data_IF_423160951473
#
_entry.id   IF_423160951473
#
_cell.length_a   1.000
_cell.length_b   1.000
_cell.length_c   1.000
_cell.angle_alpha   90.00
_cell.angle_beta   90.00
_cell.angle_gamma   90.00
#
_symmetry.space_group_name_H-M   'P 1'
#
loop_
_entity.id
_entity.type
_entity.pdbx_description
1 polymer ?
#
# COMPACT_ATOMS: atom_id res chain seq x y z
N UNK A 1 8.43 -3.11 17.45
CA UNK A 1 9.05 -3.81 16.80
C UNK A 1 10.29 -2.82 16.48
N UNK A 2 10.95 -1.49 16.78
CA UNK A 2 11.58 -0.90 16.18
C UNK A 2 12.64 -1.31 17.31
N UNK A 3 12.41 -1.63 18.62
CA UNK A 3 13.44 -1.58 19.79
C UNK A 3 14.05 -3.14 19.66
N UNK A 4 12.95 -3.51 19.27
CA UNK A 4 13.61 -5.22 19.40
C UNK A 4 14.51 -5.56 18.27
N UNK A 5 14.10 -5.25 16.89
CA UNK A 5 15.27 -5.33 16.23
C UNK A 5 16.79 -4.65 16.39
N UNK A 6 16.62 -3.53 16.99
CA UNK A 6 17.68 -2.74 17.32
C UNK A 6 18.79 -3.72 18.24
N UNK A 7 18.47 -4.08 19.42
CA UNK A 7 18.56 -5.28 20.00
C UNK A 7 19.26 -6.68 19.41
N UNK A 8 18.33 -7.25 18.20
CA UNK A 8 18.75 -8.28 17.65
C UNK A 8 19.55 -8.01 16.82
N UNK A 9 19.86 -6.67 16.13
CA UNK A 9 21.21 -6.55 15.06
C UNK A 9 22.28 -6.21 15.97
N UNK A 10 22.40 -5.71 17.42
CA UNK A 10 23.56 -5.43 18.04
C UNK A 10 23.97 -6.98 18.35
N UNK A 11 23.09 -7.65 18.70
CA UNK A 11 23.92 -9.44 19.03
C UNK A 11 24.19 -10.32 17.92
N UNK A 12 23.51 -9.92 16.55
CA UNK A 12 24.06 -10.63 15.67
C UNK A 12 25.23 -10.17 15.36
N UNK A 13 25.49 -9.05 15.47
CA UNK A 13 27.16 -8.17 14.95
C UNK A 13 27.71 -8.74 15.75
N UNK A 14 27.53 -8.89 17.00
CA UNK A 14 28.76 -9.78 17.83
C UNK A 14 28.74 -10.98 17.68
N UNK A 15 28.05 -11.93 16.93
CA UNK A 15 28.09 -13.46 17.24
C UNK A 15 29.08 -13.42 15.68
N UNK A 16 29.01 -12.46 14.89
CA UNK A 16 29.58 -11.95 13.49
C UNK A 16 30.99 -12.02 14.23
N UNK A 17 31.56 -11.41 14.81
CA UNK A 17 32.79 -10.98 15.47
C UNK A 17 33.24 -12.05 16.81
N UNK A 18 32.56 -12.60 16.91
CA UNK A 18 32.91 -14.39 17.32
C UNK A 18 32.78 -15.61 16.55
N UNK A 19 32.58 -15.33 14.96
CA UNK A 19 33.10 -16.26 13.94
C UNK A 19 31.78 -16.59 13.62
N UNK A 20 30.08 -16.68 14.16
CA UNK A 20 29.09 -17.20 13.70
C UNK A 20 28.50 -16.51 11.75
N UNK A 21 28.65 -17.22 10.88
CA UNK A 21 28.41 -17.06 9.75
C UNK A 21 27.17 -17.19 9.36
N UNK A 22 26.10 -17.60 9.91
CA UNK A 22 24.32 -17.25 9.99
C UNK A 22 23.55 -17.43 10.94
N UNK A 23 22.47 -17.52 11.38
CA UNK A 23 21.50 -17.34 12.45
C UNK A 23 21.63 -18.43 13.12
N UNK A 24 21.95 -17.68 14.52
CA UNK A 24 21.94 -18.84 15.77
C UNK A 24 21.77 -18.00 16.64
N UNK A 25 21.11 -16.77 17.02
CA UNK A 25 20.14 -16.50 18.09
C UNK A 25 18.70 -17.47 18.53
N UNK A 26 18.43 -17.87 17.24
CA UNK A 26 16.71 -18.48 17.66
C UNK A 26 17.24 -20.10 18.07
N UNK A 27 18.95 -20.39 18.14
CA UNK A 27 18.92 -21.38 18.64
C UNK A 27 19.38 -21.56 20.45
N UNK A 28 19.03 -20.35 20.94
CA UNK A 28 19.07 -20.15 22.22
C UNK A 28 17.79 -19.57 22.87
N UNK A 29 16.37 -19.48 22.26
CA UNK A 29 15.26 -19.56 22.53
C UNK A 29 14.81 -20.18 23.41
N UNK A 30 15.14 -21.77 23.19
CA UNK A 30 14.61 -22.93 24.21
C UNK A 30 15.54 -22.85 25.76
N UNK A 31 17.00 -22.57 25.49
CA UNK A 31 17.84 -22.68 26.26
C UNK A 31 17.40 -21.34 27.32
N UNK A 32 16.99 -20.06 26.93
CA UNK A 32 16.57 -19.02 27.66
C UNK A 32 15.13 -19.51 28.27
N UNK A 33 13.89 -19.96 27.21
CA UNK A 33 12.73 -20.56 28.04
C UNK A 33 13.19 -21.81 29.16
N UNK A 34 13.93 -22.26 29.40
CA UNK A 34 14.37 -23.07 30.55
C UNK A 34 14.96 -22.28 31.81
N UNK A 35 15.52 -21.51 31.77
CA UNK A 35 16.02 -20.22 32.54
C UNK A 35 15.30 -20.17 33.28
N UNK A 36 13.79 -19.22 32.33
CA UNK A 36 13.10 -18.51 33.12
C UNK A 36 11.71 -19.29 33.24
N UNK A 37 11.85 -20.59 33.45
CA UNK A 37 10.85 -21.42 33.58
C UNK A 37 10.27 -21.35 34.84
N UNK A 38 8.69 -21.06 35.14
CA UNK A 38 7.92 -20.78 36.42
C UNK A 38 7.81 -19.35 37.01
N UNK A 39 8.75 -18.43 35.95
CA UNK A 39 8.47 -16.74 35.40
C UNK A 39 7.90 -16.63 34.66
N UNK A 40 8.00 -16.76 33.47
CA UNK A 40 7.38 -16.89 32.41
C UNK A 40 7.08 -18.39 31.68
N UNK A 41 5.84 -18.42 31.92
CA UNK A 41 5.73 -19.84 31.26
C UNK A 41 4.95 -19.57 29.52
N UNK A 42 5.69 -19.71 28.51
CA UNK A 42 5.77 -19.80 27.47
C UNK A 42 5.15 -20.83 26.47
N UNK A 43 4.19 -21.05 26.27
CA UNK A 43 3.32 -22.14 25.62
C UNK A 43 4.09 -22.29 24.22
N UNK A 44 3.96 -23.83 24.08
CA UNK A 44 4.80 -24.21 22.70
C UNK A 44 4.73 -23.66 21.49
N UNK A 45 3.90 -23.29 21.19
CA UNK A 45 3.58 -22.83 19.96
C UNK A 45 3.91 -20.97 20.03
N UNK A 46 4.34 -20.54 21.47
CA UNK A 46 4.78 -19.05 21.29
C UNK A 46 6.39 -19.55 21.07
N UNK A 47 7.08 -20.52 21.56
CA UNK A 47 8.04 -20.46 21.66
C UNK A 47 8.66 -20.82 20.28
N UNK A 48 7.79 -21.72 19.68
CA UNK A 48 8.42 -22.32 18.08
C UNK A 48 8.40 -20.86 17.08
N UNK A 49 7.05 -20.25 17.10
CA UNK A 49 6.90 -19.11 16.72
C UNK A 49 8.01 -18.31 16.64
N UNK A 50 8.22 -17.72 18.37
CA UNK A 50 9.81 -17.04 18.67
C UNK A 50 10.64 -17.01 17.78
N UNK A 51 10.92 -18.78 17.64
CA UNK A 51 12.12 -19.21 17.16
C UNK A 51 12.76 -19.02 15.89
N UNK A 52 11.01 -19.26 15.06
CA UNK A 52 10.99 -19.15 13.50
C UNK A 52 11.32 -17.43 12.88
N UNK A 53 10.68 -16.94 13.48
CA UNK A 53 10.56 -15.16 13.57
C UNK A 53 11.80 -14.64 14.40
N UNK A 54 12.53 -15.31 14.92
CA UNK A 54 13.67 -14.79 15.21
C UNK A 54 14.69 -15.35 14.38
N UNK A 55 14.82 -16.41 13.59
CA UNK A 55 15.77 -16.91 12.75
C UNK A 55 15.54 -16.44 11.57
N UNK A 56 14.32 -16.26 10.96
CA UNK A 56 14.10 -15.50 9.76
C UNK A 56 14.78 -13.69 9.76
N UNK A 57 14.25 -13.15 11.00
CA UNK A 57 14.56 -11.81 10.73
C UNK A 57 16.40 -11.69 10.99
N UNK A 58 17.01 -12.85 11.22
CA UNK A 58 18.28 -13.09 11.86
C UNK A 58 18.67 -12.99 10.97
N UNK A 59 18.28 -14.06 9.43
CA UNK A 59 18.75 -14.83 7.98
C UNK A 59 18.90 -13.63 7.15
N UNK A 60 17.71 -12.48 7.63
CA UNK A 60 16.86 -11.60 6.43
C UNK A 60 18.62 -10.62 7.41
N UNK A 61 18.85 -10.29 8.60
CA UNK A 61 20.03 -8.69 8.94
C UNK A 61 21.19 -10.03 8.19
N UNK A 62 21.69 -11.09 8.61
CA UNK A 62 22.92 -11.46 7.75
C UNK A 62 22.95 -11.31 6.06
N UNK A 63 22.04 -11.06 5.82
CA UNK A 63 22.34 -11.24 4.19
C UNK A 63 22.07 -9.07 3.95
N UNK A 64 22.10 -8.41 5.19
CA UNK A 64 21.72 -7.12 4.66
C UNK A 64 23.30 -6.63 5.61
N UNK A 65 23.56 -6.98 6.59
CA UNK A 65 24.86 -6.77 7.14
C UNK A 65 26.19 -6.89 6.28
N UNK A 66 25.88 -8.32 5.23
CA UNK A 66 27.62 -7.93 4.64
C UNK A 66 27.70 -6.99 3.68
N UNK A 67 26.52 -7.08 3.07
CA UNK A 67 26.39 -5.70 2.22
C UNK A 67 26.50 -4.16 2.41
N UNK A 68 25.94 -3.84 3.78
CA UNK A 68 25.51 -2.50 4.20
C UNK A 68 27.14 -2.23 4.87
N UNK A 69 27.55 -3.51 5.68
CA UNK A 69 29.28 -3.39 5.94
C UNK A 69 30.09 -2.82 4.82
N UNK A 70 30.21 -3.85 3.75
CA UNK A 70 30.95 -3.49 3.36
C UNK A 70 31.11 -1.99 2.40
N UNK A 71 29.78 -1.82 1.75
CA UNK A 71 29.85 -0.15 1.67
C UNK A 71 30.35 0.40 2.85
N UNK A 72 29.90 0.79 3.94
CA UNK A 72 30.20 1.37 5.00
C UNK A 72 32.52 1.01 4.78
N UNK A 73 32.15 0.26 4.76
CA UNK A 73 34.19 -0.34 5.05
C UNK A 73 35.01 0.26 3.94
N UNK A 74 34.03 0.14 2.36
CA UNK A 74 34.79 1.37 1.19
C UNK A 74 34.35 2.74 1.49
N UNK A 75 33.36 2.91 2.17
CA UNK A 75 33.12 4.57 2.57
C UNK A 75 34.28 5.10 3.38
N UNK A 76 34.44 3.97 4.71
CA UNK A 76 35.60 4.67 5.00
C UNK A 76 37.55 4.30 4.73
N UNK A 77 37.22 3.68 4.14
CA UNK A 77 38.67 3.45 3.09
C UNK A 77 39.07 4.60 2.10
N UNK A 78 37.78 4.68 1.65
CA UNK A 78 37.91 6.29 0.76
C UNK A 78 38.42 7.47 1.49
N UNK A 79 38.00 7.45 2.73
CA UNK A 79 38.15 8.39 3.80
C UNK A 79 39.06 7.94 4.55
N UNK A 80 40.08 7.35 4.56
CA UNK A 80 40.95 6.66 5.58
C UNK A 80 41.97 7.77 5.61
N UNK A 81 43.01 8.50 4.83
CA UNK A 81 43.53 9.78 4.69
C UNK A 81 42.88 11.23 4.58
N UNK A 82 41.73 11.48 5.31
CA UNK A 82 41.24 12.39 4.84
C UNK A 82 40.57 12.65 6.22
N UNK A 83 39.11 13.75 6.21
CA UNK A 83 37.94 13.63 6.57
C UNK A 83 37.54 12.42 7.55
N UNK A 84 37.63 11.89 9.05
CA UNK A 84 36.91 10.89 8.98
C UNK A 84 35.64 10.96 9.89
N UNK A 85 34.73 11.98 8.91
CA UNK A 85 33.06 11.93 8.55
C UNK A 85 32.60 11.10 7.94
N UNK A 86 31.63 10.45 8.22
CA UNK A 86 30.95 9.92 7.68
C UNK A 86 29.52 10.96 7.47
N UNK A 87 29.21 11.67 5.96
CA UNK A 87 28.30 12.71 5.74
C UNK A 87 26.53 12.01 6.35
N UNK A 88 26.16 13.01 6.33
CA UNK A 88 24.55 12.74 6.66
C UNK A 88 24.00 11.80 5.50
N UNK A 89 24.21 12.59 4.01
CA UNK A 89 23.43 11.38 3.26
C UNK A 89 24.36 10.04 2.70
N UNK A 90 25.89 10.04 3.16
CA UNK A 90 26.08 8.52 2.67
C UNK A 90 25.90 7.85 3.99
N UNK A 91 25.10 8.30 5.32
CA UNK A 91 24.31 7.37 6.28
C UNK A 91 23.11 7.24 5.87
N UNK A 92 22.45 8.37 5.15
CA UNK A 92 21.16 8.25 4.42
C UNK A 92 21.04 6.85 3.47
N UNK A 93 22.07 7.03 2.59
CA UNK A 93 21.93 5.84 1.68
C UNK A 93 22.75 4.46 2.61
N UNK A 94 23.00 4.65 3.13
CA UNK A 94 23.00 3.23 4.30
C UNK A 94 22.08 2.93 4.54
N UNK A 95 21.46 3.43 5.07
CA UNK A 95 19.89 3.38 6.01
C UNK A 95 18.77 3.03 4.56
N UNK A 96 18.45 4.02 3.67
CA UNK A 96 17.38 4.07 2.91
C UNK A 96 17.52 2.93 1.34
N UNK A 97 18.81 2.67 1.11
CA UNK A 97 19.20 2.22 -0.11
C UNK A 97 19.95 0.64 0.25
N UNK A 98 20.51 0.32 1.55
CA UNK A 98 21.31 -0.65 1.55
C UNK A 98 20.33 -1.31 3.11
N UNK A 99 19.43 -0.40 3.93
CA UNK A 99 18.91 -1.09 4.93
C UNK A 99 19.47 -0.94 6.00
N UNK A 100 20.83 -0.96 5.79
CA UNK A 100 21.88 -0.78 7.35
C UNK A 100 21.44 0.43 8.23
N UNK A 101 21.37 -0.12 9.43
CA UNK A 101 20.72 0.43 10.71
C UNK A 101 21.58 1.85 10.58
N UNK A 102 21.18 2.90 11.08
CA UNK A 102 22.14 3.91 11.68
C UNK A 102 23.14 3.80 13.12
N UNK A 103 22.12 3.21 13.84
CA UNK A 103 22.83 2.91 15.21
C UNK A 103 23.55 1.36 14.37
N UNK A 104 24.06 1.19 13.92
CA UNK A 104 24.74 -0.07 13.65
C UNK A 104 26.46 1.01 13.10
N UNK A 105 25.68 1.82 12.03
CA UNK A 105 26.68 2.66 11.09
C UNK A 105 27.45 3.63 12.06
N UNK A 106 26.85 3.96 13.26
CA UNK A 106 27.20 5.06 14.22
C UNK A 106 28.39 4.07 15.09
N UNK A 107 27.66 2.36 15.42
CA UNK A 107 29.26 2.28 16.60
C UNK A 107 30.52 1.36 15.54
N UNK A 108 30.03 0.88 14.04
CA UNK A 108 30.71 0.57 13.74
C UNK A 108 31.68 1.12 13.01
N UNK A 109 31.14 2.81 12.86
CA UNK A 109 32.19 4.37 12.29
C UNK A 109 32.90 4.32 13.75
N UNK A 110 32.50 4.25 14.68
CA UNK A 110 33.02 4.82 16.18
C UNK A 110 34.03 3.77 16.42
N UNK A 111 34.15 2.44 16.26
CA UNK A 111 35.02 1.56 16.56
C UNK A 111 36.27 1.51 15.78
N UNK A 112 36.25 1.99 14.13
CA UNK A 112 37.48 2.27 13.54
C UNK A 112 38.01 3.67 13.58
N UNK A 113 37.22 4.82 14.38
CA UNK A 113 38.07 6.07 14.93
C UNK A 113 37.61 7.32 13.59
N UNK A 114 36.08 7.07 13.29
CA UNK A 114 35.30 7.90 12.24
C UNK A 114 33.91 7.68 12.94
N UNK A 115 33.57 9.21 12.30
CA UNK A 115 32.04 9.70 13.36
C UNK A 115 31.12 10.13 12.28
N UNK A 116 29.82 9.90 12.95
CA UNK A 116 28.83 10.19 11.76
C UNK A 116 27.77 11.27 11.92
N UNK A 117 27.60 11.96 10.93
CA UNK A 117 26.93 13.42 10.87
C UNK A 117 25.55 12.99 11.24
N UNK A 118 25.14 12.57 12.18
CA UNK A 118 23.79 12.38 12.59
C UNK A 118 22.83 13.12 12.26
N UNK A 119 22.97 15.30 12.41
CA UNK A 119 22.30 16.03 12.59
C UNK A 119 21.82 16.28 10.31
N UNK A 120 22.85 15.96 9.53
CA UNK A 120 22.75 16.18 8.29
C UNK A 120 21.97 14.51 8.21
N UNK A 121 21.67 13.56 8.56
CA UNK A 121 21.41 12.17 8.08
C UNK A 121 19.48 12.67 8.60
N UNK A 122 19.63 13.23 9.87
CA UNK A 122 18.21 13.94 10.44
C UNK A 122 17.57 14.64 9.54
N UNK A 123 18.32 15.46 8.53
CA UNK A 123 17.62 16.75 7.36
C UNK A 123 17.65 15.76 6.40
N UNK A 124 18.63 14.96 6.01
CA UNK A 124 17.58 13.85 4.65
C UNK A 124 16.40 13.29 5.10
N UNK A 125 15.93 12.13 6.12
CA UNK A 125 15.15 12.02 6.87
C UNK A 125 13.85 13.01 6.56
N UNK A 126 14.48 14.09 7.45
CA UNK A 126 13.35 15.51 7.10
C UNK A 126 12.54 15.45 5.52
N UNK A 127 13.83 15.75 4.81
CA UNK A 127 13.57 16.29 3.23
C UNK A 127 12.95 14.86 2.59
N UNK A 128 12.66 13.86 2.74
CA UNK A 128 12.00 12.44 2.72
C UNK A 128 10.45 12.79 2.87
N UNK A 129 10.35 13.64 4.36
CA UNK A 129 9.50 13.40 4.77
C UNK A 129 8.00 14.34 3.70
N UNK A 130 9.30 15.87 4.20
CA UNK A 130 8.50 16.89 3.40
C UNK A 130 8.19 16.71 1.85
N UNK A 131 9.23 15.70 1.13
CA UNK A 131 8.31 15.56 -0.39
C UNK A 131 7.42 14.79 -0.45
N UNK A 132 6.50 13.98 0.89
CA UNK A 132 5.61 13.30 0.78
C UNK A 132 4.13 14.33 1.21
N UNK A 133 4.84 15.39 2.10
CA UNK A 133 3.74 16.53 2.47
C UNK A 133 3.40 17.54 1.08
N UNK A 134 4.60 17.82 0.42
CA UNK A 134 4.56 18.80 -0.78
C UNK A 134 3.51 18.19 -1.74
N UNK A 135 2.91 16.95 -1.39
CA UNK A 135 1.87 16.72 -2.31
C UNK A 135 0.68 17.50 -1.89
N UNK A 136 0.96 17.61 -0.61
CA UNK A 136 -0.78 18.08 0.04
C UNK A 136 -0.48 19.99 0.12
N UNK A 137 0.83 20.38 -0.41
CA UNK A 137 0.66 21.87 -0.21
C UNK A 137 0.46 22.30 -2.03
N UNK A 138 -0.22 21.80 -2.90
CA UNK A 138 -0.69 22.03 -4.55
C UNK A 138 -1.49 22.55 -4.09
N UNK A 139 -3.14 22.69 -3.22
CA UNK A 139 -4.03 23.43 -2.98
C UNK A 139 -3.85 24.84 -1.98
N UNK A 140 -2.80 25.12 -1.64
CA UNK A 140 -2.59 26.09 -1.03
C UNK A 140 -1.65 27.49 -1.45
N UNK A 141 -2.36 27.95 -2.20
CA UNK A 141 -1.59 29.13 -3.35
C UNK A 141 -2.16 30.49 -2.40
N UNK A 142 -2.78 30.42 -0.99
CA UNK A 142 -3.05 31.89 -0.93
C UNK A 142 -4.66 32.43 -1.38
N UNK A 143 -4.90 32.05 -1.95
CA UNK A 143 -6.15 32.14 -2.60
C UNK A 143 -7.29 32.43 -1.34
N UNK A 144 -8.09 33.45 -1.36
CA UNK A 144 -8.84 34.16 -0.44
C UNK A 144 -10.25 33.21 -0.87
N UNK A 145 -10.80 32.90 0.08
CA UNK A 145 -12.59 32.12 -0.12
C UNK A 145 -13.47 33.65 0.11
N UNK A 146 -14.73 32.79 -1.07
CA UNK A 146 -15.58 33.12 -1.00
C UNK A 146 -16.97 32.75 0.30
N UNK A 147 -16.99 33.37 0.95
CA UNK A 147 -17.52 32.52 1.78
C UNK A 147 -19.22 32.77 1.64
N UNK A 148 -20.10 32.30 1.53
CA UNK A 148 -21.81 32.20 1.46
C UNK A 148 -22.62 31.51 2.34
N UNK A 149 -21.65 31.04 3.37
CA UNK A 149 -22.55 30.54 4.30
C UNK A 149 -21.48 30.00 5.39
N UNK A 150 -21.97 30.02 6.79
CA UNK A 150 -20.73 29.29 7.91
C UNK A 150 -20.91 28.35 7.82
N UNK A 151 -19.55 27.49 8.61
CA UNK A 151 -19.21 26.29 8.62
C UNK A 151 -18.83 25.06 7.76
N UNK A 152 -18.37 24.09 7.66
CA UNK A 152 -18.00 23.46 7.07
C UNK A 152 -18.95 22.46 6.16
N UNK A 153 -19.82 22.46 6.02
CA UNK A 153 -21.08 21.39 5.47
C UNK A 153 -21.42 20.29 6.35
N UNK A 154 -22.36 19.53 6.54
CA UNK A 154 -22.86 18.53 6.69
C UNK A 154 -22.28 16.87 6.14
N UNK A 155 -21.28 17.34 5.55
CA UNK A 155 -20.41 16.50 4.81
C UNK A 155 -20.80 15.10 3.52
N UNK A 156 -20.13 14.13 3.95
CA UNK A 156 -20.75 12.78 2.69
C UNK A 156 -22.31 12.40 3.32
N UNK A 157 -23.14 12.60 1.66
CA UNK A 157 -24.18 12.70 1.94
C UNK A 157 -25.02 11.08 2.11
N UNK A 158 -24.32 10.03 1.17
CA UNK A 158 -24.83 8.51 1.39
C UNK A 158 -24.07 7.98 0.53
N UNK A 159 -23.65 6.58 0.80
CA UNK A 159 -23.04 5.66 0.13
C UNK A 159 -24.47 5.06 -0.98
N UNK A 160 -24.23 4.83 -2.19
CA UNK A 160 -24.93 4.81 -3.67
C UNK A 160 -25.78 6.09 -3.69
N UNK A 161 -25.33 7.38 -3.53
CA UNK A 161 -25.82 8.27 -3.96
C UNK A 161 -25.21 8.75 -5.32
N UNK A 162 -25.66 8.52 -6.53
CA UNK A 162 -24.63 9.07 -7.48
C UNK A 162 -24.72 10.77 -8.06
N UNK A 163 -25.99 11.41 -7.99
CA UNK A 163 -26.34 13.01 -8.16
C UNK A 163 -27.32 13.39 -6.81
N UNK A 164 -26.54 14.85 -6.82
CA UNK A 164 -27.18 15.30 -5.25
C UNK A 164 -27.02 17.40 -5.70
N UNK A 165 -28.74 17.14 -5.90
CA UNK A 165 -28.52 19.15 -5.99
C UNK A 165 -28.29 19.46 -4.29
N UNK A 166 -27.38 20.17 -4.08
CA UNK A 166 -27.21 20.86 -3.17
C UNK A 166 -26.29 22.62 -3.28
N UNK A 167 -25.93 23.20 -1.73
CA UNK A 167 -25.68 24.68 -1.95
C UNK A 167 -24.34 24.48 -1.97
N UNK A 168 -23.22 25.66 -2.02
CA UNK A 168 -21.94 26.13 -2.25
C UNK A 168 -21.88 26.53 -0.76
N UNK A 169 -21.38 26.50 -0.11
CA UNK A 169 -20.60 27.41 1.16
C UNK A 169 -20.33 27.89 1.49
N UNK A 170 -18.60 27.90 0.62
CA UNK A 170 -17.44 28.56 0.65
C UNK A 170 -16.87 28.14 -0.74
N UNK A 171 -16.14 29.02 -1.52
CA UNK A 171 -15.35 28.84 -2.42
C UNK A 171 -13.86 29.64 -3.10
N UNK A 172 -13.28 28.88 -4.04
CA UNK A 172 -11.89 30.10 -3.94
C UNK A 172 -11.98 29.64 -5.76
N UNK A 173 -11.08 30.76 -6.23
CA UNK A 173 -10.37 30.33 -7.32
C UNK A 173 -8.70 30.24 -7.37
N UNK A 174 -7.90 29.17 -7.85
CA UNK A 174 -6.55 29.26 -7.30
C UNK A 174 -6.21 29.53 -8.90
N UNK A 175 -4.61 29.71 -8.82
CA UNK A 175 -3.88 30.01 -10.28
C UNK A 175 -4.13 28.60 -11.52
N UNK A 176 -4.23 29.35 -12.66
CA UNK A 176 -4.70 28.10 -13.65
C UNK A 176 -5.80 27.87 -14.01
N UNK A 177 -6.93 28.48 -13.50
CA UNK A 177 -8.32 27.92 -13.75
C UNK A 177 -8.81 26.62 -12.46
N UNK A 178 -8.29 26.18 -11.66
CA UNK A 178 -8.66 25.81 -11.09
C UNK A 178 -9.85 26.08 -9.94
N UNK A 179 -10.40 25.58 -8.80
CA UNK A 179 -11.12 25.99 -7.92
C UNK A 179 -11.34 24.94 -7.05
N UNK A 180 -11.72 25.40 -5.82
CA UNK A 180 -11.75 24.56 -4.61
C UNK A 180 -13.03 24.79 -3.73
N UNK A 181 -13.96 24.28 -3.40
CA UNK A 181 -15.03 24.18 -3.24
C UNK A 181 -15.80 22.89 -1.98
N UNK A 182 -16.42 23.84 -1.20
CA UNK A 182 -17.27 23.65 0.07
C UNK A 182 -18.67 23.25 -0.20
N UNK A 183 -19.15 22.02 -0.17
CA UNK A 183 -20.46 22.05 -0.13
C UNK A 183 -21.08 21.74 0.74
N UNK A 184 -22.62 21.84 1.01
CA UNK A 184 -23.40 21.56 2.14
C UNK A 184 -23.73 20.60 2.44
N UNK A 185 -23.84 19.28 1.80
CA UNK A 185 -23.69 17.81 1.54
C UNK A 185 -23.06 17.50 -0.01
N UNK A 186 -22.43 16.43 0.07
CA UNK A 186 -21.97 16.01 -0.96
C UNK A 186 -21.99 14.33 -1.27
N UNK A 187 -22.14 13.79 -2.51
CA UNK A 187 -22.04 12.75 -3.27
C UNK A 187 -20.93 12.22 -3.52
N UNK A 188 -20.27 12.60 -3.56
CA UNK A 188 -18.42 12.22 -3.66
C UNK A 188 -17.55 12.13 -2.55
N UNK A 189 -17.17 10.94 -2.63
CA UNK A 189 -15.83 9.95 -1.51
C UNK A 189 -14.81 10.69 -1.52
N UNK A 190 -14.62 11.37 -0.25
CA UNK A 190 -13.29 11.69 -0.45
C UNK A 190 -12.36 11.21 -0.52
N UNK A 191 -11.16 11.23 -0.69
CA UNK A 191 -10.36 9.98 -0.27
C UNK A 191 -10.01 9.63 1.23
N UNK A 192 -9.99 8.29 1.25
CA UNK A 192 -10.01 8.05 2.76
C UNK A 192 -9.36 6.01 2.70
N UNK A 193 -9.14 5.78 3.50
CA UNK A 193 -8.68 4.73 3.69
C UNK A 193 -8.14 3.53 3.14
N UNK A 194 -7.43 4.58 1.62
CA UNK A 194 -6.72 3.71 0.65
C UNK A 194 -7.33 4.06 -0.29
N UNK A 195 -8.89 4.29 -0.41
CA UNK A 195 -9.93 4.52 -2.01
C UNK A 195 -9.60 5.91 -1.87
N UNK A 196 -8.82 6.08 -3.17
CA UNK A 196 -9.07 7.08 -4.09
C UNK A 196 -10.11 8.31 -4.37
N UNK A 197 -9.74 9.42 -4.10
CA UNK A 197 -11.05 10.59 -4.27
C UNK A 197 -12.00 10.11 -5.45
N UNK A 198 -13.39 9.82 -5.26
CA UNK A 198 -14.13 9.95 -6.27
C UNK A 198 -13.94 11.27 -7.31
N UNK A 199 -14.27 11.40 -8.78
CA UNK A 199 -14.61 12.44 -9.46
C UNK A 199 -15.65 12.48 -9.80
N UNK A 200 -15.73 13.52 -10.48
CA UNK A 200 -17.43 14.12 -11.01
C UNK A 200 -18.02 15.72 -11.48
N UNK A 201 -19.01 16.26 -11.79
CA UNK A 201 -19.36 17.07 -11.99
C UNK A 201 -19.89 17.78 -10.88
N UNK A 202 -19.70 19.29 -11.27
CA UNK A 202 -20.23 20.05 -10.25
C UNK A 202 -21.25 21.03 -11.84
N UNK A 203 -22.27 21.33 -11.74
CA UNK A 203 -23.44 22.21 -12.54
C UNK A 203 -23.56 23.23 -11.83
N UNK A 204 -23.15 24.36 -12.71
CA UNK A 204 -24.15 25.17 -11.45
C UNK A 204 -24.64 26.56 -12.47
N UNK A 205 -25.65 27.86 -12.46
CA UNK A 205 -25.55 28.71 -13.62
C UNK A 205 -25.02 29.14 -13.94
N UNK A 206 -24.31 29.00 -15.22
CA UNK A 206 -23.31 29.38 -16.48
C UNK A 206 -21.99 28.80 -16.31
N UNK A 207 -21.96 27.49 -15.37
CA UNK A 207 -21.01 27.80 -14.57
C UNK A 207 -20.83 25.79 -14.60
N UNK A 208 -19.67 24.73 -15.15
CA UNK A 208 -19.54 23.46 -15.11
C UNK A 208 -17.93 23.68 -14.16
N UNK A 209 -17.39 22.91 -13.07
CA UNK A 209 -16.55 22.20 -12.72
C UNK A 209 -16.49 20.49 -12.91
N UNK A 210 -15.06 20.77 -13.57
CA UNK A 210 -14.96 18.93 -13.56
C UNK A 210 -13.62 18.73 -12.36
N UNK A 211 -14.36 17.84 -11.32
CA UNK A 211 -13.62 17.52 -9.96
C UNK A 211 -13.26 16.49 -10.36
N UNK A 212 -11.80 16.34 -10.36
CA UNK A 212 -10.91 15.73 -10.16
C UNK A 212 -9.86 15.20 -9.06
N UNK A 213 -10.34 16.32 -7.75
CA UNK A 213 -9.79 15.31 -6.81
C UNK A 213 -11.00 15.92 -5.21
N UNK A 214 -11.15 15.12 -4.54
CA UNK A 214 -12.06 15.34 -3.53
C UNK A 214 -11.70 14.90 -1.78
N UNK A 215 -10.75 15.56 -1.32
CA UNK A 215 -10.05 15.35 -0.18
C UNK A 215 -10.67 15.79 1.65
N UNK A 216 -10.58 15.29 2.71
CA UNK A 216 -10.83 15.28 3.71
C UNK A 216 -9.62 16.26 4.75
N UNK A 217 -10.41 17.36 4.70
CA UNK A 217 -8.94 18.40 5.93
C UNK A 217 -9.83 18.93 6.91
N UNK A 218 -9.79 18.10 8.19
CA UNK A 218 -9.96 18.75 9.61
C UNK A 218 -11.07 18.67 9.69
N UNK A 219 -11.78 17.28 8.73
CA UNK A 219 -12.94 16.80 9.08
C UNK A 219 -14.21 17.48 8.17
N UNK A 220 -13.83 18.51 7.25
CA UNK A 220 -14.59 19.38 6.18
C UNK A 220 -14.17 18.27 4.84
N UNK A 221 -15.25 18.71 4.21
CA UNK A 221 -14.87 17.72 2.14
C UNK A 221 -14.47 18.94 1.45
N UNK A 222 -13.28 19.15 1.14
CA UNK A 222 -13.00 20.14 0.15
C UNK A 222 -13.26 19.15 -1.55
N UNK A 223 -13.40 20.30 -2.34
CA UNK A 223 -13.62 19.44 -3.98
C UNK A 223 -12.82 20.17 -5.15
N UNK A 224 -11.92 19.49 -5.51
CA UNK A 224 -10.73 20.48 -6.55
C UNK A 224 -11.13 20.12 -7.64
N UNK A 225 -11.64 21.36 -8.79
CA UNK A 225 -11.40 21.26 -9.96
C UNK A 225 -11.44 21.70 -11.33
N UNK A 226 -11.62 21.62 -12.30
CA UNK A 226 -11.26 22.84 -13.68
C UNK A 226 -12.58 23.21 -13.85
N UNK A 227 -12.62 24.78 -13.60
CA UNK A 227 -13.76 25.68 -14.02
C UNK A 227 -13.84 26.01 -15.56
N UNK A 228 -14.99 26.26 -15.65
CA UNK A 228 -15.43 25.94 -17.48
C UNK A 228 -16.47 27.44 -17.15
N UNK A 229 -16.56 28.55 -17.88
CA UNK A 229 -17.74 29.29 -17.56
C UNK A 229 -17.16 30.50 -16.49
N UNK A 230 -18.16 30.85 -16.37
CA UNK A 230 -18.25 32.01 -15.43
C UNK A 230 -19.14 31.40 -14.45
N UNK A 231 -18.38 31.73 -12.74
CA UNK A 231 -18.74 31.52 -11.60
C UNK A 231 -19.39 32.49 -11.26
N UNK A 232 -21.29 32.35 -11.17
CA UNK A 232 -22.20 33.52 -10.19
C UNK A 232 -22.95 32.56 -9.39
N UNK A 233 -22.26 32.51 -7.90
CA UNK A 233 -22.67 31.62 -6.67
C UNK A 233 -23.21 33.06 -5.77
N UNK A 234 -23.80 32.67 -5.08
CA UNK A 234 -24.36 33.44 -4.27
C UNK A 234 -25.19 32.80 -2.82
N UNK A 235 -25.79 32.84 -1.58
CA UNK A 235 -25.55 32.04 -0.62
C UNK A 235 -26.79 30.78 -0.74
N UNK A 236 -27.83 31.16 -1.26
CA UNK A 236 -28.52 29.85 -2.03
C UNK A 236 -28.61 29.29 -3.10
N UNK A 237 -27.55 29.42 -3.77
CA UNK A 237 -27.25 28.84 -5.31
C UNK A 237 -27.13 27.45 -5.07
N UNK A 238 -28.25 26.88 -5.85
CA UNK A 238 -28.27 25.60 -6.31
C UNK A 238 -27.22 24.88 -7.16
N UNK A 239 -26.70 24.43 -7.05
CA UNK A 239 -25.00 23.35 -7.86
C UNK A 239 -26.27 22.11 -7.60
N UNK A 240 -25.75 21.00 -8.98
CA UNK A 240 -26.15 19.73 -8.91
C UNK A 240 -24.84 19.11 -8.92
N UNK A 241 -24.31 18.33 -8.32
CA UNK A 241 -23.02 17.12 -8.41
C UNK A 241 -23.84 15.99 -8.77
N UNK A 242 -22.76 15.19 -10.14
CA UNK A 242 -22.90 14.56 -10.46
C UNK A 242 -21.25 13.43 -10.32
N UNK A 243 -21.39 11.83 -10.07
CA UNK A 243 -20.46 11.21 -9.68
C UNK A 243 -20.03 10.74 -11.00
N UNK A 244 -18.61 10.89 -11.75
CA UNK A 244 -18.15 9.19 -12.39
C UNK A 244 -18.71 8.22 -11.52
N UNK A 245 -19.97 7.69 -12.09
CA UNK A 245 -20.19 6.36 -11.66
C UNK A 245 -19.32 5.02 -12.40
N UNK A 246 -18.80 4.78 -13.48
CA UNK A 246 -17.90 4.29 -14.19
C UNK A 246 -16.86 3.95 -13.36
N UNK A 247 -15.99 5.23 -13.09
CA UNK A 247 -14.76 5.21 -12.21
C UNK A 247 -15.26 4.65 -10.71
N UNK A 248 -16.33 5.43 -9.99
CA UNK A 248 -16.72 5.05 -8.82
C UNK A 248 -17.02 3.03 -9.19
N UNK A 249 -17.36 2.82 -9.55
CA UNK A 249 -18.28 1.66 -9.58
C UNK A 249 -16.20 0.19 -9.72
N UNK A 250 -16.10 0.93 -10.91
CA UNK A 250 -14.54 0.06 -10.34
C UNK A 250 -13.92 0.34 -9.13
N UNK A 251 -13.86 1.69 -8.94
CA UNK A 251 -12.63 1.20 -7.27
C UNK A 251 -13.83 0.43 -6.65
N UNK A 252 -15.22 0.61 -6.20
CA UNK A 252 -16.03 -0.09 -5.52
C UNK A 252 -15.41 -1.88 -5.86
N UNK A 253 -15.21 -2.31 -6.98
CA UNK A 253 -15.10 -3.73 -7.45
C UNK A 253 -13.49 -3.86 -6.82
N UNK A 254 -12.53 -2.98 -7.13
CA UNK A 254 -11.05 -3.32 -6.38
C UNK A 254 -11.05 -3.24 -4.94
N UNK A 255 -11.74 -2.26 -4.35
CA UNK A 255 -11.70 -2.38 -3.03
C UNK A 255 -12.66 -3.72 -2.02
N UNK A 256 -13.45 -4.11 -3.20
CA UNK A 256 -13.92 -5.46 -2.39
C UNK A 256 -13.18 -6.39 -2.41
N UNK A 257 -12.36 -6.28 -3.75
CA UNK A 257 -11.51 -7.26 -3.77
C UNK A 257 -10.31 -7.19 -2.69
N UNK A 258 -9.68 -6.22 -2.57
CA UNK A 258 -8.96 -5.48 -1.59
C UNK A 258 -9.02 -6.69 -0.34
N UNK A 259 -9.89 -6.64 -0.12
CA UNK A 259 -10.64 -7.38 1.41
C UNK A 259 -10.81 -8.94 1.35
N UNK A 260 -11.08 -9.34 0.13
CA UNK A 260 -10.59 -10.99 -0.39
C UNK A 260 -9.58 -11.25 0.10
N UNK A 261 -9.03 -10.17 -1.00
CA UNK A 261 -7.32 -10.42 -1.26
C UNK A 261 -6.63 -10.60 0.43
N UNK A 262 -6.77 -9.43 1.51
CA UNK A 262 -6.21 -9.67 2.83
C UNK A 262 -6.69 -10.92 3.12
N UNK A 263 -7.52 -11.61 3.42
CA UNK A 263 -8.09 -12.38 4.06
C UNK A 263 -7.37 -13.50 3.41
N UNK A 264 -7.50 -13.77 2.13
CA UNK A 264 -6.35 -14.37 1.40
C UNK A 264 -5.06 -15.05 1.65
N UNK A 265 -4.23 -13.65 1.90
CA UNK A 265 -3.19 -13.63 2.17
C UNK A 265 -2.90 -14.25 3.67
N UNK A 266 -3.94 -14.06 4.95
CA UNK A 266 -3.70 -14.71 5.80
C UNK A 266 -4.02 -16.32 5.66
N UNK A 267 -4.68 -16.40 5.00
CA UNK A 267 -5.27 -17.98 4.89
C UNK A 267 -4.33 -18.86 4.10
N UNK A 268 -3.24 -18.20 3.06
CA UNK A 268 -2.15 -18.96 2.36
C UNK A 268 -0.94 -18.59 3.25
N UNK A 269 -0.51 -17.13 3.90
CA UNK A 269 1.20 -16.88 4.27
C UNK A 269 0.59 -17.55 5.95
N UNK A 270 -0.52 -16.95 6.05
CA UNK A 270 -0.51 -17.08 7.64
C UNK A 270 -1.02 -15.74 8.64
N UNK A 271 -1.26 -16.11 9.62
CA UNK A 271 -1.56 -14.65 10.65
C UNK A 271 -1.32 -14.12 10.92
N UNK A 272 0.22 -13.76 10.61
CA UNK A 272 1.03 -12.91 11.13
C UNK A 272 1.05 -11.42 9.34
N UNK A 273 0.27 -11.82 8.63
CA UNK A 273 -0.08 -10.67 8.06
C UNK A 273 -0.74 -9.46 8.16
N UNK A 274 -0.37 -8.54 8.01
CA UNK A 274 -0.94 -7.19 8.56
C UNK A 274 -0.85 -6.27 7.25
N UNK A 275 -1.86 -5.53 7.35
CA UNK A 275 -1.77 -4.28 6.01
C UNK A 275 -0.51 -3.21 6.64
N UNK A 276 0.54 -2.89 5.95
CA UNK A 276 1.46 -1.84 6.10
C UNK A 276 0.73 -0.46 5.10
N UNK A 277 -0.23 -0.68 4.20
CA UNK A 277 -0.43 0.54 3.23
C UNK A 277 -1.30 -0.36 2.04
N UNK A 278 -2.08 0.77 1.43
CA UNK A 278 -3.42 0.06 0.61
C UNK A 278 -3.50 1.68 -0.06
N UNK A 279 -3.78 1.37 -1.56
CA UNK A 279 -4.26 2.17 -2.33
C UNK A 279 -5.79 1.24 -3.40
N UNK A 280 -6.69 2.08 -3.48
CA UNK A 280 -7.48 1.41 -4.14
C UNK A 280 -7.92 2.33 -5.47
N UNK A 281 -7.65 2.36 -6.31
CA UNK A 281 -8.00 3.23 -7.91
C UNK A 281 -8.62 2.22 -8.61
N UNK A 282 -9.40 3.32 -9.89
CA UNK A 282 -10.00 2.82 -10.95
C UNK A 282 -9.23 1.31 -11.65
N UNK A 283 -7.85 1.91 -12.18
CA UNK A 283 -7.14 0.66 -12.68
C UNK A 283 -6.10 -0.12 -12.00
N UNK A 284 -6.67 -0.57 -10.67
CA UNK A 284 -6.07 -1.28 -10.12
C UNK A 284 -6.01 -1.25 -8.15
N UNK A 285 -5.76 -2.55 -7.36
CA UNK A 285 -5.30 -1.98 -6.14
C UNK A 285 -4.00 -2.54 -5.86
N UNK A 286 -3.51 -2.09 -4.99
CA UNK A 286 -2.31 -2.10 -4.15
C UNK A 286 -2.36 -2.39 -2.39
N UNK A 287 -1.69 -3.60 -2.14
CA UNK A 287 -1.81 -3.42 -0.60
C UNK A 287 -0.43 -4.17 -0.40
N UNK A 288 0.36 -3.55 0.54
CA UNK A 288 1.82 -3.53 1.50
C UNK A 288 1.59 -4.60 2.43
N UNK A 289 1.61 -5.31 2.44
CA UNK A 289 1.64 -5.92 4.08
C UNK A 289 2.89 -6.86 4.20
N UNK A 290 2.99 -7.21 5.80
CA UNK A 290 3.80 -7.58 6.51
C UNK A 290 4.61 -8.95 5.99
N UNK A 291 5.05 -9.64 5.10
CA UNK A 291 5.83 -10.82 5.35
C UNK A 291 7.45 -10.82 4.83
N UNK A 292 8.04 -11.70 5.15
CA UNK A 292 9.53 -12.00 5.30
C UNK A 292 10.16 -12.33 4.13
N UNK A 293 9.64 -12.92 3.23
CA UNK A 293 10.44 -13.19 2.25
C UNK A 293 9.20 -13.09 0.80
N UNK A 294 10.19 -13.02 -0.66
CA UNK A 294 8.84 -13.28 -2.00
C UNK A 294 8.23 -14.53 -1.30
N UNK A 295 6.77 -13.91 -1.97
CA UNK A 295 5.88 -15.02 -2.26
C UNK A 295 6.08 -15.94 -3.51
N UNK A 296 5.85 -17.73 -3.57
CA UNK A 296 6.18 -18.31 -4.13
C UNK A 296 5.40 -17.90 -5.46
N UNK A 297 6.00 -18.68 -6.37
CA UNK A 297 4.99 -18.60 -7.72
C UNK A 297 3.00 -19.00 -7.52
N UNK A 298 3.79 -20.57 -6.82
CA UNK A 298 2.45 -21.58 -5.91
C UNK A 298 1.60 -20.43 -5.15
N UNK A 299 2.41 -19.46 -4.29
CA UNK A 299 1.71 -19.14 -3.19
C UNK A 299 1.08 -17.80 -3.70
N UNK A 300 1.39 -17.16 -4.65
CA UNK A 300 0.50 -16.17 -5.79
C UNK A 300 -1.08 -16.64 -6.47
N UNK A 301 -0.56 -17.68 -6.74
CA UNK A 301 -1.49 -18.96 -7.51
C UNK A 301 -2.59 -19.19 -6.68
N UNK A 302 -2.22 -19.51 -5.07
CA UNK A 302 -3.20 -19.81 -4.34
C UNK A 302 -3.73 -18.71 -3.82
N UNK A 303 -3.03 -17.57 -3.33
CA UNK A 303 -4.61 -16.03 -3.16
C UNK A 303 -5.06 -15.87 -4.59
N UNK A 304 -4.78 -15.63 -5.66
CA UNK A 304 -5.63 -15.62 -6.79
C UNK A 304 -6.82 -16.72 -7.06
N UNK A 305 -6.32 -18.27 -6.94
CA UNK A 305 -7.40 -18.96 -6.87
C UNK A 305 -8.48 -18.89 -5.68
N UNK A 306 -7.93 -18.69 -4.48
CA UNK A 306 -8.77 -18.51 -3.24
C UNK A 306 -9.64 -17.28 -3.58
N UNK A 307 -9.13 -16.07 -3.77
CA UNK A 307 -9.87 -14.95 -4.08
C UNK A 307 -11.17 -15.40 -5.39
N UNK A 308 -10.87 -15.07 -6.41
CA UNK A 308 -11.60 -15.97 -7.08
C UNK A 308 -13.01 -17.14 -7.33
N UNK A 309 -12.25 -18.25 -5.82
CA UNK A 309 -13.12 -19.19 -5.62
C UNK A 309 -14.26 -18.83 -4.34
N UNK A 310 -13.87 -17.10 -3.71
CA UNK A 310 -15.02 -16.63 -2.85
C UNK A 310 -15.86 -15.96 -3.85
N UNK A 311 -15.34 -15.07 -4.72
CA UNK A 311 -16.34 -14.52 -5.91
C UNK A 311 -16.64 -14.92 -6.50
N UNK A 312 -16.73 -16.37 -7.33
CA UNK A 312 -17.76 -17.06 -7.61
C UNK A 312 -18.75 -17.63 -6.56
N UNK A 313 -18.54 -17.60 -5.28
CA UNK A 313 -19.69 -18.09 -4.29
C UNK A 313 -20.80 -17.26 -4.30
N UNK A 314 -20.42 -16.22 -4.72
CA UNK A 314 -21.47 -14.71 -5.00
C UNK A 314 -21.95 -14.60 -3.56
N UNK A 315 -21.59 -14.92 -2.44
CA UNK A 315 -22.00 -13.92 -0.99
C UNK A 315 -22.24 -12.98 -0.85
N UNK A 316 -23.23 -12.60 -0.32
CA UNK A 316 -23.58 -11.28 0.25
C UNK A 316 -22.46 -10.25 0.75
N UNK A 317 -22.19 -9.14 0.75
CA UNK A 317 -20.92 -7.91 1.19
C UNK A 317 -22.57 -7.13 2.57
N UNK A 318 -22.47 -7.75 3.33
CA UNK A 318 -23.00 -6.66 4.56
C UNK A 318 -22.38 -5.93 5.15
N UNK A 319 -23.05 -4.44 5.21
CA UNK A 319 -22.30 -3.51 5.79
C UNK A 319 -23.02 -2.82 7.12
N UNK A 320 -22.43 -2.92 8.38
CA UNK A 320 -23.21 -2.57 9.38
C UNK A 320 -22.52 -0.97 9.71
N UNK A 321 -23.18 0.06 9.48
CA UNK A 321 -23.00 1.36 9.97
C UNK A 321 -23.50 1.59 11.81
N UNK A 322 -22.58 2.32 12.03
CA UNK A 322 -22.82 2.71 13.81
C UNK A 322 -22.63 1.58 14.42
N UNK A 323 -21.53 1.01 14.85
CA UNK A 323 -21.12 -0.84 15.65
C UNK A 323 -20.42 -0.23 16.81
N UNK A 324 -20.66 -0.39 18.55
CA UNK A 324 -19.85 0.27 19.30
C UNK A 324 -18.57 -0.45 18.75
N UNK A 325 -17.37 -0.09 19.02
CA UNK A 325 -15.76 -0.60 18.41
C UNK A 325 -15.73 -1.77 19.43
N UNK A 326 -16.01 -1.84 20.34
CA UNK A 326 -15.63 -3.38 21.76
C UNK A 326 -16.89 -4.04 20.98
N UNK A 327 -18.09 -4.01 20.51
CA UNK A 327 -18.68 -5.26 19.90
C UNK A 327 -18.13 -5.60 18.63
N UNK A 328 -17.99 -4.87 17.83
CA UNK A 328 -17.18 -5.31 16.40
C UNK A 328 -15.92 -6.24 16.42
N UNK A 329 -15.10 -6.08 17.36
CA UNK A 329 -14.05 -6.39 18.42
C UNK A 329 -14.16 -8.27 19.00
N UNK A 330 -15.40 -7.62 19.87
CA UNK A 330 -15.92 -9.27 20.28
C UNK A 330 -16.56 -10.14 19.02
N UNK A 331 -16.73 -9.89 18.06
CA UNK A 331 -16.74 -10.21 16.44
C UNK A 331 -16.22 -10.86 16.18
N UNK A 332 -14.53 -10.70 16.13
CA UNK A 332 -13.69 -10.98 15.63
C UNK A 332 -13.48 -9.96 14.17
N UNK A 333 -13.76 -8.41 13.91
CA UNK A 333 -13.72 -7.52 13.77
C UNK A 333 -11.91 -7.59 12.86
N UNK A 334 -11.31 -7.23 11.61
CA UNK A 334 -9.93 -7.30 11.36
C UNK A 334 -10.10 -5.50 11.44
N UNK A 335 -9.31 -4.91 12.65
CA UNK A 335 -9.12 -3.61 12.58
C UNK A 335 -8.02 -3.35 11.43
N UNK A 336 -7.67 -2.05 10.79
CA UNK A 336 -6.24 -2.02 10.23
C UNK A 336 -5.26 -1.20 11.30
N UNK A 337 -3.79 -1.65 11.12
CA UNK A 337 -2.79 -1.72 11.94
C UNK A 337 -1.99 -0.38 11.74
N UNK A 338 -2.65 0.50 12.77
CA UNK A 338 -1.91 1.75 13.11
C UNK A 338 -3.46 3.14 12.76
N UNK A 339 -4.71 2.85 12.62
CA UNK A 339 -5.52 3.21 12.37
C UNK A 339 -5.80 4.12 13.67
N UNK A 340 -6.64 5.17 14.34
CA UNK A 340 -7.44 5.30 15.67
C UNK A 340 -8.79 5.66 14.71
N UNK A 341 -9.81 4.81 15.64
CA UNK A 341 -11.06 4.81 15.89
C UNK A 341 -11.47 5.18 16.47
N UNK A 342 -13.16 5.98 15.91
CA UNK A 342 -13.74 6.21 17.60
C UNK A 342 -14.46 5.22 17.85
N UNK A 343 -15.13 5.54 19.02
CA UNK A 343 -16.27 4.33 19.59
C UNK A 343 -17.59 3.70 18.76
N UNK A 344 -17.93 4.28 17.82
CA UNK A 344 -18.86 3.80 16.74
C UNK A 344 -17.79 3.42 15.27
N UNK A 345 -18.06 2.55 14.82
CA UNK A 345 -17.39 2.06 13.66
C UNK A 345 -18.17 1.32 12.43
N UNK A 346 -18.28 1.63 11.21
CA UNK A 346 -18.41 0.77 10.05
C UNK A 346 -17.68 -0.58 10.01
N UNK A 347 -18.43 -1.53 9.64
CA UNK A 347 -18.39 -2.71 9.35
C UNK A 347 -18.22 -3.23 8.59
N UNK A 348 -17.66 -3.92 7.50
CA UNK A 348 -17.90 -4.53 6.19
C UNK A 348 -17.49 -5.95 6.18
N UNK A 349 -18.73 -7.09 5.64
CA UNK A 349 -18.57 -8.23 5.92
C UNK A 349 -18.64 -9.20 4.26
N UNK A 350 -17.62 -9.01 4.17
CA UNK A 350 -18.24 -9.87 2.38
C UNK A 350 -18.03 -11.88 2.35
N UNK A 351 -19.23 -11.96 2.89
CA UNK A 351 -19.35 -13.42 2.85
C UNK A 351 -18.93 -13.90 4.23
N UNK A 352 -18.27 -15.07 4.45
CA UNK A 352 -17.65 -15.63 5.94
C UNK A 352 -16.54 -15.63 6.06
N UNK A 353 -15.12 -15.58 5.16
CA UNK A 353 -14.41 -15.02 5.24
C UNK A 353 -13.51 -13.89 5.15
N UNK A 354 -14.29 -12.93 4.94
CA UNK A 354 -13.65 -11.65 5.35
C UNK A 354 -14.78 -10.69 6.47
N UNK A 355 -14.32 -9.91 7.24
CA UNK A 355 -14.97 -9.18 7.91
C UNK A 355 -13.88 -7.65 8.50
N UNK A 356 -14.16 -6.22 8.03
CA UNK A 356 -13.17 -5.54 8.62
C UNK A 356 -13.86 -4.04 8.77
N UNK A 357 -13.11 -2.87 9.69
CA UNK A 357 -13.56 -2.04 9.59
C UNK A 357 -12.87 -0.96 8.21
N UNK A 358 -14.45 -0.85 7.63
CA UNK A 358 -13.97 -0.09 6.22
C UNK A 358 -14.91 1.04 6.25
N UNK A 359 -14.37 2.36 5.64
CA UNK A 359 -15.39 3.64 5.44
C UNK A 359 -15.57 3.75 3.82
N UNK A 360 -14.79 2.59 3.19
CA UNK A 360 -15.24 2.65 1.54
C UNK A 360 -16.17 2.28 0.63
N UNK A 361 -16.48 2.62 -0.10
CA UNK A 361 -16.94 1.51 -0.88
C UNK A 361 -17.34 0.63 -1.72
N UNK A 362 -18.37 -0.38 -1.66
CA UNK A 362 -18.39 -1.98 -1.67
C UNK A 362 -19.38 -2.60 -2.24
N UNK A 363 -19.29 -3.33 -2.85
CA UNK A 363 -20.35 -4.09 -4.30
C UNK A 363 -21.07 -4.70 -3.34
N UNK A 364 -22.45 -4.81 -3.67
CA UNK A 364 -23.53 -6.18 -3.26
C UNK A 364 -23.30 -7.18 -2.70
N UNK A 365 -22.28 -7.97 -3.54
CA UNK A 365 -21.91 -9.70 -3.82
C UNK A 365 -20.71 -9.83 -4.25
N UNK A 366 -19.99 -10.47 -3.40
CA UNK A 366 -18.72 -10.90 -4.30
C UNK A 366 -18.71 -11.44 -5.65
N UNK A 367 -19.55 -11.88 -6.29
CA UNK A 367 -19.78 -11.85 -7.58
C UNK A 367 -19.79 -10.63 -8.19
N UNK A 368 -19.95 -9.43 -7.86
CA UNK A 368 -20.25 -8.07 -9.12
C UNK A 368 -18.74 -7.77 -9.23
N UNK A 369 -17.67 -8.38 -8.26
CA UNK A 369 -16.24 -7.72 -8.28
C UNK A 369 -15.47 -9.07 -10.23
N UNK A 370 -16.11 -9.77 -10.32
CA UNK A 370 -15.52 -10.04 -11.82
C UNK A 370 -14.49 -11.28 -11.19
N UNK A 371 -13.38 -11.15 -12.19
CA UNK A 371 -12.55 -11.64 -12.16
C UNK A 371 -11.37 -10.90 -11.71
N UNK A 372 -10.52 -11.93 -10.56
CA UNK A 372 -9.41 -10.99 -9.94
C UNK A 372 -7.62 -11.35 -10.36
N UNK A 373 -6.85 -10.78 -10.51
CA UNK A 373 -6.01 -11.25 -10.89
C UNK A 373 -4.56 -10.63 -10.28
N UNK A 374 -3.28 -11.07 -9.94
CA UNK A 374 -2.30 -10.14 -9.29
C UNK A 374 -1.11 -9.98 -10.53
N UNK A 375 -1.34 -8.94 -10.89
CA UNK A 375 0.04 -8.50 -11.55
C UNK A 375 1.14 -8.27 -11.71
N UNK A 376 1.72 -8.10 -10.13
CA UNK A 376 2.90 -7.94 -9.59
C UNK A 376 2.92 -7.96 -7.89
N UNK A 377 4.04 -8.80 -7.59
CA UNK A 377 4.83 -8.84 -6.20
C UNK A 377 5.73 -8.81 -5.90
N UNK A 378 6.44 -7.94 -5.19
CA UNK A 378 7.32 -7.19 -5.31
C UNK A 378 7.68 -6.80 -3.86
N UNK A 379 8.91 -6.84 -3.66
CA UNK A 379 9.84 -6.13 -1.99
C UNK A 379 9.95 -4.73 -1.71
N UNK A 380 8.79 -3.56 -0.62
CA UNK A 380 9.12 -2.70 -0.66
C UNK A 380 10.14 -2.04 0.51
N UNK A 381 9.98 -2.82 1.47
CA UNK A 381 11.06 -2.45 2.48
C UNK A 381 11.26 -4.05 3.38
N UNK A 382 12.34 -3.80 4.48
CA UNK A 382 12.35 -5.22 5.28
C UNK A 382 11.42 -5.55 5.99
N UNK A 383 11.04 -6.86 5.29
CA UNK A 383 9.58 -7.83 6.49
C UNK A 383 8.27 -7.48 5.80
N UNK A 384 8.40 -6.38 4.49
CA UNK A 384 7.16 -5.26 3.74
C UNK A 384 7.09 -5.66 2.20
N UNK A 385 5.84 -6.22 2.09
CA UNK A 385 5.65 -6.80 0.61
C UNK A 385 4.52 -5.63 -0.15
N UNK A 386 4.94 -5.66 -1.06
CA UNK A 386 3.67 -4.86 -2.24
C UNK A 386 3.05 -6.64 -3.28
N UNK A 387 1.59 -6.52 -2.94
CA UNK A 387 0.84 -6.90 -3.99
C UNK A 387 0.04 -6.22 -4.93
N UNK A 388 -0.05 -6.17 -5.98
CA UNK A 388 -0.84 -5.27 -6.52
C UNK A 388 -1.55 -6.28 -7.66
N UNK A 389 -2.98 -5.85 -7.53
CA UNK A 389 -4.12 -6.82 -8.56
C UNK A 389 -5.23 -6.15 -9.26
N UNK A 390 -5.86 -6.42 -10.74
CA UNK A 390 -6.80 -5.73 -11.20
C UNK A 390 -7.99 -7.05 -10.96
N UNK A 391 -8.99 -6.00 -11.08
CA UNK A 391 -10.45 -6.46 -11.30
C UNK A 391 -11.07 -6.51 -12.18
N UNK A 392 -12.76 -7.06 -12.52
CA UNK A 392 -13.55 -6.83 -13.20
C UNK A 392 -12.69 -6.53 -14.21
N UNK A 393 -13.25 -5.66 -15.34
CA UNK A 393 -12.84 -4.80 -17.23
C UNK A 393 -11.23 -5.09 -16.99
N UNK A 394 -10.17 -4.26 -16.16
CA UNK A 394 -9.27 -4.64 -15.98
C UNK A 394 -8.30 -5.69 -15.99
N UNK A 395 -8.88 -6.68 -15.34
CA UNK A 395 -8.35 -7.88 -15.45
C UNK A 395 -8.71 -8.50 -16.80
N UNK A 396 -9.88 -8.63 -17.45
CA UNK A 396 -10.06 -9.05 -18.74
C UNK A 396 -9.35 -8.21 -19.85
N UNK A 397 -8.89 -6.94 -19.61
CA UNK A 397 -7.64 -6.58 -20.38
C UNK A 397 -6.30 -6.91 -20.08
N UNK A 398 -6.00 -7.31 -18.92
CA UNK A 398 -4.82 -8.04 -18.81
C UNK A 398 -5.03 -8.81 -19.13
N UNK A 399 -5.55 -10.25 -19.24
CA UNK A 399 -5.88 -11.62 -19.75
C UNK A 399 -5.48 -11.40 -20.87
N UNK A 400 -6.19 -10.58 -21.82
CA UNK A 400 -6.34 -10.17 -23.32
C UNK A 400 -5.00 -9.85 -24.34
N UNK A 401 -4.60 -8.77 -23.13
CA UNK A 401 -2.98 -8.62 -23.50
C UNK A 401 -2.32 -9.71 -23.56
N UNK A 402 -1.70 -10.76 -22.77
CA UNK A 402 -1.46 -10.98 -22.11
C UNK A 402 -1.45 -12.06 -22.99
N UNK A 403 -2.48 -12.56 -23.69
CA UNK A 403 -2.90 -14.25 -24.91
C UNK A 403 -2.45 -13.05 -26.22
N UNK A 404 -2.68 -11.90 -26.33
CA UNK A 404 -2.35 -11.32 -27.87
C UNK A 404 -0.85 -11.42 -28.06
N UNK A 405 -0.03 -11.28 -26.61
CA UNK A 405 1.16 -10.83 -26.82
C UNK A 405 1.87 -12.62 -27.01
N UNK A 406 1.62 -13.68 -26.17
CA UNK A 406 1.80 -15.21 -27.02
C UNK A 406 1.67 -15.32 -28.30
N UNK A 407 0.25 -15.05 -28.36
CA UNK A 407 -0.24 -15.25 -29.63
C UNK A 407 0.67 -14.97 -30.78
N UNK A 408 1.34 -13.88 -30.92
CA UNK A 408 2.33 -13.33 -31.35
C UNK A 408 3.74 -13.74 -31.70
N UNK A 409 4.00 -13.97 -30.04
CA UNK A 409 5.46 -15.10 -29.86
C UNK A 409 5.77 -16.12 -30.48
N UNK A 410 4.21 -16.80 -30.68
CA UNK A 410 4.18 -18.12 -31.30
C UNK A 410 4.02 -18.08 -32.82
N UNK A 411 3.35 -16.93 -33.19
CA UNK A 411 3.55 -16.42 -34.96
C UNK A 411 4.78 -16.51 -35.37
N UNK A 412 5.53 -15.92 -34.28
CA UNK A 412 7.10 -15.28 -34.99
C UNK A 412 7.76 -16.65 -34.65
N UNK A 413 7.78 -17.35 -33.53
CA UNK A 413 8.69 -18.46 -33.61
C UNK A 413 8.12 -19.85 -34.63
N UNK A 414 7.12 -19.99 -34.81
CA UNK A 414 6.30 -20.63 -36.11
C UNK A 414 6.79 -20.06 -37.26
N UNK A 415 7.10 -19.11 -37.62
CA UNK A 415 7.90 -18.39 -39.19
C UNK A 415 9.31 -18.72 -38.77
N UNK A 416 9.86 -18.46 -37.68
CA UNK A 416 11.67 -18.51 -37.84
C UNK A 416 11.47 -20.14 -37.94
N UNK A 417 10.99 -20.72 -37.42
CA UNK A 417 10.95 -22.67 -37.69
C UNK A 417 10.93 -22.97 -38.80
N UNK A 418 9.73 -22.60 -39.59
CA UNK A 418 9.59 -22.54 -41.07
C UNK A 418 11.33 -21.60 -41.79
N UNK A 419 11.24 -21.32 -41.87
CA UNK A 419 12.78 -20.18 -42.50
C UNK A 419 13.69 -21.54 -41.60
N UNK A 420 13.96 -21.84 -40.96
CA UNK A 420 15.38 -22.42 -40.45
C UNK A 420 15.01 -24.14 -41.21
N UNK A 421 13.98 -24.69 -40.95
CA UNK A 421 13.14 -25.73 -41.80
C UNK A 421 14.15 -26.00 -43.08
N UNK A 422 13.81 -24.93 -43.93
CA UNK A 422 13.79 -24.56 -45.13
C UNK A 422 15.18 -24.43 -45.46
N UNK A 423 15.85 -23.95 -44.58
CA UNK A 423 17.52 -24.19 -44.97
C UNK A 423 17.92 -25.74 -44.45
N UNK A 424 17.46 -26.32 -42.97
CA UNK A 424 17.91 -27.33 -43.32
C UNK A 424 18.08 -28.24 -44.22
N UNK A 425 16.45 -28.80 -44.94
CA UNK A 425 16.30 -29.21 -46.21
C UNK A 425 17.18 -28.81 -47.18
N UNK A 426 17.22 -27.72 -47.21
CA UNK A 426 18.22 -27.58 -48.58
C UNK A 426 20.28 -28.19 -47.94
N UNK A 427 20.30 -28.21 -47.01
CA UNK A 427 21.34 -28.69 -46.49
C UNK A 427 21.60 -30.34 -46.07
N UNK A 428 20.19 -31.12 -47.15
CA UNK A 428 20.10 -32.23 -46.75
C UNK A 428 19.45 -33.01 -45.17
N UNK A 429 19.24 -32.04 -44.61
CA UNK A 429 18.48 -32.83 -42.99
C UNK A 429 17.06 -32.44 -43.10
N UNK A 430 16.78 -32.89 -42.08
CA UNK A 430 15.58 -33.45 -41.88
C UNK A 430 14.42 -32.49 -41.36
N UNK A 431 13.20 -31.83 -41.48
CA UNK A 431 12.76 -31.05 -40.67
C UNK A 431 12.37 -31.22 -39.14
N UNK A 432 12.42 -29.73 -38.39
CA UNK A 432 11.95 -30.52 -37.14
C UNK A 432 10.52 -29.67 -36.87
N UNK A 433 9.39 -30.95 -35.98
CA UNK A 433 7.94 -30.63 -35.98
C UNK A 433 7.61 -29.47 -35.16
N UNK A 434 7.01 -28.90 -35.74
CA UNK A 434 6.17 -27.41 -34.74
C UNK A 434 5.88 -28.33 -33.18
#
# INVERSE_FOLDING_TARGET
GYVLRRILRRAVRHGRRLGFDGPFLWRLVPAVAEVFEGVYDLPPHILANTQEALKDEEARFFRTIDRGMGRLHAIMQAKAGGDRAITGAEAFVLYDTYGFPADLTRIEAEEHGFTVDEAGFARQMEAQRERARSAQKFYDDGAEWHVLAEGGGEGFAAYGLAELDTTVMRWRAHEGGRVELILRRTPLYAESGGEVADHGVIEGPGFTIQVDDVQKVNGIIHHYGALTGAVQLDTDTLVRVEVDTARRQQKTIHHSATHLMHAALKAVLGPHVEQKGSVVDPDRTRFDFSHGRPMTADEIAAVEDWVNARIRRNEAVTITADVPIDEARAQGVVALFGEKYGDHVRTVRAGQDSFELCGGNHVRRTGDIGQFRVTVETGLAAGVRRIEAVCGQPAWDHLNEFVGKWDHEIKIARHKLAEANEKLTALGGVPVAV
#
